data_IF_918481526523
#
_entry.id   IF_918481526523
#
_cell.length_a   1.000
_cell.length_b   1.000
_cell.length_c   1.000
_cell.angle_alpha   90.00
_cell.angle_beta   90.00
_cell.angle_gamma   90.00
#
_symmetry.space_group_name_H-M   'P 1'
#
loop_
_entity.id
_entity.type
_entity.pdbx_description
1 polymer ?
#
# COMPACT_ATOMS: atom_id res chain seq x y z
N UNK A 1 15.29 0.68 5.36
CA UNK A 1 14.48 0.70 5.39
C UNK A 1 13.45 0.27 6.75
N UNK A 2 12.73 1.19 7.73
CA UNK A 2 12.00 0.92 8.29
C UNK A 2 10.71 -0.35 8.29
N UNK A 3 10.26 -1.09 9.55
CA UNK A 3 9.10 -1.65 9.57
C UNK A 3 7.63 -1.02 9.05
N UNK A 4 7.53 0.29 9.39
CA UNK A 4 6.57 1.19 8.97
C UNK A 4 6.89 1.81 8.07
N UNK A 5 7.74 1.30 6.69
CA UNK A 5 7.93 2.36 6.26
C UNK A 5 7.52 2.39 4.68
N UNK A 6 6.96 3.33 4.06
CA UNK A 6 5.67 3.41 3.03
C UNK A 6 7.11 3.06 1.71
N UNK A 7 6.48 2.30 1.06
CA UNK A 7 7.60 1.82 -0.31
C UNK A 7 7.01 2.28 -1.97
N UNK A 8 7.36 2.86 -2.46
CA UNK A 8 7.04 3.06 -3.64
C UNK A 8 7.18 2.29 -5.24
N UNK A 9 6.33 1.95 -5.36
CA UNK A 9 6.50 0.89 -6.95
C UNK A 9 6.01 1.22 -8.04
N UNK A 10 6.72 1.47 -9.02
CA UNK A 10 6.25 1.37 -9.93
C UNK A 10 6.38 0.14 -11.14
N UNK A 11 5.10 -0.08 -11.33
CA UNK A 11 4.46 -1.51 -12.07
C UNK A 11 3.92 -1.38 -13.44
N UNK A 12 3.37 -1.95 -14.61
CA UNK A 12 2.94 -2.01 -15.08
C UNK A 12 1.44 -1.97 -14.65
N UNK A 13 1.25 -2.52 -13.40
CA UNK A 13 -0.19 -2.06 -13.03
C UNK A 13 -0.43 -0.90 -11.94
N UNK A 14 0.51 -0.31 -12.70
CA UNK A 14 0.34 1.06 -11.81
C UNK A 14 1.29 1.86 -10.68
N UNK A 15 1.54 2.85 -9.80
CA UNK A 15 1.96 2.99 -9.02
C UNK A 15 1.57 2.59 -7.84
N UNK A 16 2.56 1.67 -6.64
CA UNK A 16 1.73 2.29 -4.99
C UNK A 16 2.68 2.53 -4.19
N UNK A 17 1.89 3.19 -3.65
CA UNK A 17 2.82 3.10 -2.00
C UNK A 17 1.78 2.01 -1.00
N UNK A 18 3.32 1.23 -0.41
CA UNK A 18 3.33 0.30 0.05
C UNK A 18 3.53 0.37 1.66
N UNK A 19 2.37 0.83 2.55
CA UNK A 19 3.05 0.99 3.89
C UNK A 19 3.72 -0.42 5.01
N UNK A 20 4.19 -0.93 4.96
CA UNK A 20 4.47 -2.15 6.32
C UNK A 20 4.09 -1.74 7.43
N UNK A 21 3.08 -2.58 7.98
CA UNK A 21 3.14 -1.88 9.35
C UNK A 21 3.49 -3.81 10.35
N UNK A 22 4.44 -3.65 11.52
CA UNK A 22 4.72 -5.00 11.97
C UNK A 22 3.73 -4.71 13.46
N UNK A 23 2.60 -5.60 13.61
CA UNK A 23 2.26 -5.75 14.67
C UNK A 23 1.34 -7.18 15.07
N UNK A 24 1.56 -7.13 16.38
CA UNK A 24 1.18 -8.62 16.78
C UNK A 24 -0.20 -8.55 17.41
N UNK A 25 -0.51 -9.97 17.07
CA UNK A 25 -2.82 -10.27 17.68
C UNK A 25 -3.37 -10.42 16.33
N UNK A 26 -4.46 -10.19 16.78
CA UNK A 26 -5.98 -9.72 15.68
C UNK A 26 -5.83 -8.67 15.10
N UNK A 27 -5.99 -8.94 13.79
CA UNK A 27 -5.98 -7.40 13.11
C UNK A 27 -7.04 -7.23 11.52
N UNK A 28 -8.18 -6.59 12.10
CA UNK A 28 -9.46 -7.06 11.38
C UNK A 28 -9.98 -5.56 10.30
N UNK A 29 -10.08 -6.13 9.35
CA UNK A 29 -9.87 -4.97 8.08
C UNK A 29 -11.23 -5.48 7.59
N UNK A 30 -12.15 -4.29 7.90
CA UNK A 30 -13.95 -4.21 7.63
C UNK A 30 -14.23 -2.86 6.37
N UNK A 31 -15.30 -3.02 6.17
CA UNK A 31 -15.54 -2.05 5.25
C UNK A 31 -15.73 -0.44 5.76
N UNK A 32 -15.51 -0.76 6.95
CA UNK A 32 -16.18 0.35 7.63
C UNK A 32 -14.95 1.17 8.83
N UNK A 33 -13.88 0.46 8.79
CA UNK A 33 -12.75 0.40 9.62
C UNK A 33 -11.80 -0.54 10.03
N UNK A 34 -10.62 0.06 10.46
CA UNK A 34 -9.38 -0.98 11.07
C UNK A 34 -9.43 -1.16 11.89
N UNK A 35 -9.33 -2.49 12.90
CA UNK A 35 -9.04 -3.17 14.12
C UNK A 35 -7.46 -3.55 14.15
N UNK A 36 -6.90 -2.63 15.76
CA UNK A 36 -5.43 -3.59 15.97
C UNK A 36 -6.11 -4.23 17.06
N UNK A 37 -5.93 -5.66 17.38
CA UNK A 37 -6.27 -6.15 18.98
C UNK A 37 -7.63 -5.21 19.81
N UNK A 38 -8.46 -5.50 19.03
CA UNK A 38 -9.57 -4.63 19.44
C UNK A 38 -9.60 -3.19 19.65
N UNK A 39 -8.98 -2.45 19.41
CA UNK A 39 -8.75 -0.82 19.28
C UNK A 39 -9.09 -0.55 17.81
N UNK A 40 -9.51 0.59 17.29
CA UNK A 40 -9.94 1.09 16.39
C UNK A 40 -9.03 1.89 16.04
N UNK A 41 -8.38 1.45 14.48
CA UNK A 41 -6.84 2.37 14.30
C UNK A 41 -7.21 2.83 12.92
N UNK A 42 -8.05 3.69 12.58
CA UNK A 42 -8.52 4.20 11.40
C UNK A 42 -7.59 5.34 10.83
N UNK A 43 -6.64 5.88 11.89
CA UNK A 43 -5.38 6.64 12.00
C UNK A 43 -4.50 6.02 10.60
N UNK A 44 -4.35 4.50 10.56
CA UNK A 44 -3.55 4.15 9.80
C UNK A 44 -3.65 4.44 8.42
N UNK A 45 -5.27 3.81 8.34
CA UNK A 45 -5.90 4.07 6.95
C UNK A 45 -5.61 5.39 6.31
N UNK A 46 -6.07 6.55 6.73
CA UNK A 46 -5.89 7.90 6.65
C UNK A 46 -4.41 8.07 6.34
N UNK A 47 -3.39 7.80 6.91
CA UNK A 47 -1.81 7.89 7.07
C UNK A 47 -1.33 7.23 5.27
N UNK A 48 -2.43 5.95 5.22
CA UNK A 48 -2.24 5.39 4.23
C UNK A 48 -2.66 6.03 2.89
N UNK A 49 -3.81 6.60 2.96
CA UNK A 49 -4.14 7.37 1.49
C UNK A 49 -3.36 8.88 1.65
N UNK A 50 -2.92 9.28 2.65
CA UNK A 50 -2.52 10.74 2.78
C UNK A 50 -0.83 10.56 1.71
N UNK A 51 -0.28 9.76 2.47
CA UNK A 51 1.61 9.58 1.17
C UNK A 51 0.83 8.81 0.16
N UNK A 52 -0.06 8.15 -0.20
CA UNK A 52 0.19 7.81 -1.71
C UNK A 52 -0.79 9.15 -2.42
N UNK A 53 -1.60 10.57 -1.68
CA UNK A 53 -2.11 11.67 -2.32
C UNK A 53 -0.47 12.53 -2.40
N UNK A 54 0.26 12.12 -1.49
CA UNK A 54 1.63 12.80 -2.03
C UNK A 54 2.43 12.74 -2.63
N UNK A 55 2.70 11.27 -3.41
CA UNK A 55 3.38 10.95 -3.81
C UNK A 55 2.79 10.94 -5.18
N UNK A 56 1.36 11.28 -5.59
CA UNK A 56 1.07 11.21 -6.60
C UNK A 56 1.34 12.72 -7.20
N UNK A 57 1.19 14.06 -6.28
CA UNK A 57 1.37 15.13 -6.41
C UNK A 57 3.03 15.45 -6.86
N UNK A 58 3.77 14.89 -6.54
CA UNK A 58 5.10 14.59 -7.25
C UNK A 58 5.56 13.80 -8.39
N UNK A 59 4.73 12.71 -8.72
CA UNK A 59 5.10 11.92 -9.65
C UNK A 59 3.67 12.54 -10.88
N UNK A 60 2.86 13.06 -10.26
CA UNK A 60 1.93 13.54 -11.23
C UNK A 60 1.41 12.26 -12.24
N UNK A 61 1.04 11.02 -11.71
CA UNK A 61 0.38 10.13 -11.88
C UNK A 61 -0.32 9.24 -11.08
N UNK A 62 -1.38 8.86 -10.89
CA UNK A 62 -2.55 8.13 -10.09
C UNK A 62 -1.41 7.20 -9.41
N UNK A 63 -1.43 6.83 -7.91
CA UNK A 63 -0.94 6.27 -6.74
C UNK A 63 -1.84 5.49 -6.04
N UNK A 64 -1.86 4.20 -6.12
CA UNK A 64 -3.00 3.47 -5.22
C UNK A 64 -2.07 3.06 -4.00
N UNK A 65 -2.96 3.70 -2.81
CA UNK A 65 -2.20 2.83 -1.25
C UNK A 65 -2.80 1.42 -1.14
N UNK A 66 -1.49 0.68 -0.46
CA UNK A 66 -1.82 -0.40 0.15
C UNK A 66 -0.73 -0.36 1.42
N UNK A 67 -1.76 -0.88 2.24
CA UNK A 67 -1.48 -1.50 3.60
C UNK A 67 -1.17 -2.76 4.00
N UNK A 68 0.15 -3.02 4.09
CA UNK A 68 0.54 -4.61 4.67
C UNK A 68 0.93 -4.71 6.08
N UNK A 69 0.39 -5.86 6.76
CA UNK A 69 0.56 -5.81 8.20
C UNK A 69 1.57 -7.15 7.96
N UNK A 70 2.67 -7.16 8.84
CA UNK A 70 3.32 -8.18 8.90
C UNK A 70 3.28 -8.74 10.25
N UNK A 71 3.14 -9.79 10.72
CA UNK A 71 2.96 -10.63 11.67
C UNK A 71 1.65 -10.39 12.47
N UNK A 72 1.33 -11.02 13.14
CA UNK A 72 -0.64 -10.79 13.51
C UNK A 72 -1.12 -11.99 12.96
N UNK A 73 -2.45 -11.90 13.28
CA UNK A 73 -3.46 -12.35 12.19
C UNK A 73 -4.04 -11.28 11.62
N UNK A 74 -4.53 -11.48 10.49
CA UNK A 74 -5.22 -10.83 9.65
C UNK A 74 -6.36 -11.16 9.17
N UNK A 75 -7.72 -10.45 9.50
CA UNK A 75 -8.64 -11.20 9.00
C UNK A 75 -9.59 -9.44 8.44
N UNK A 76 -10.13 -10.35 7.07
CA UNK A 76 -10.69 -8.93 5.94
C UNK A 76 -9.27 -9.11 4.88
N UNK A 77 -9.48 -8.21 4.18
CA UNK A 77 -8.56 -7.64 2.94
C UNK A 77 -8.93 -6.06 2.52
N UNK A 78 -9.54 -5.47 2.86
CA UNK A 78 -10.05 -4.15 2.24
C UNK A 78 -10.77 -3.16 3.72
N UNK A 79 -10.31 -2.34 4.00
CA UNK A 79 -11.17 -0.96 4.52
C UNK A 79 -11.48 -0.24 3.57
N UNK A 80 -12.98 -0.09 3.38
CA UNK A 80 -13.79 0.41 2.17
C UNK A 80 -12.75 0.62 0.77
N UNK A 81 -11.95 1.26 0.32
CA UNK A 81 -11.20 0.96 -1.00
C UNK A 81 -9.64 0.65 -1.27
N UNK A 82 -9.18 0.65 0.55
CA UNK A 82 -8.12 0.26 0.70
C UNK A 82 -7.67 -0.75 0.93
N UNK A 83 -6.84 -1.71 0.07
CA UNK A 83 -6.12 -3.17 0.00
C UNK A 83 -5.30 -2.98 1.60
N UNK A 84 -5.72 -4.17 2.43
CA UNK A 84 -5.43 -4.76 3.71
C UNK A 84 -4.13 -5.98 3.09
N UNK A 85 -3.29 -6.15 3.11
CA UNK A 85 -3.00 -7.78 2.85
C UNK A 85 -2.05 -8.14 4.12
N UNK A 86 -1.75 -9.30 4.13
CA UNK A 86 -0.59 -9.74 4.36
C UNK A 86 0.98 -9.87 3.62
N UNK A 87 2.16 -10.22 3.66
CA UNK A 87 2.75 -9.88 2.59
C UNK A 87 3.09 -10.94 2.12
N UNK A 88 2.71 -12.26 2.03
CA UNK A 88 2.18 -13.17 1.36
C UNK A 88 1.38 -13.31 0.38
N UNK A 89 0.42 -12.19 0.24
CA UNK A 89 -0.31 -11.91 -0.84
C UNK A 89 -0.63 -11.05 -1.64
N UNK A 90 0.88 -10.29 -1.75
CA UNK A 90 0.81 -8.55 -2.27
C UNK A 90 1.53 -9.21 -3.39
N UNK A 91 1.97 -10.15 -3.92
CA UNK A 91 2.31 -10.93 -5.14
C UNK A 91 1.32 -11.02 -6.28
N UNK A 92 0.86 -11.78 -5.56
CA UNK A 92 -0.68 -12.33 -6.44
C UNK A 92 -1.58 -11.55 -6.54
N UNK A 93 -1.94 -10.31 -5.82
CA UNK A 93 -2.76 -8.90 -5.69
C UNK A 93 -2.24 -8.25 -6.65
N UNK A 94 -1.11 -8.10 -7.05
CA UNK A 94 -0.41 -7.11 -8.13
C UNK A 94 -0.35 -7.96 -9.04
N UNK A 95 -0.23 -8.66 -9.16
CA UNK A 95 -0.66 -9.51 -10.59
C UNK A 95 -1.85 -9.70 -11.40
N UNK A 96 -2.83 -9.90 -10.47
CA UNK A 96 -4.41 -9.69 -10.93
C UNK A 96 -4.70 -8.77 -11.54
N UNK A 97 -3.83 -7.72 -11.44
CA UNK A 97 -4.21 -6.00 -11.22
C UNK A 97 -4.44 -5.45 -13.34
N UNK A 98 -5.03 -5.09 -13.81
CA UNK A 98 -5.16 -4.97 -15.09
C UNK A 98 -3.74 -3.42 -15.72
N UNK A 99 -2.73 -3.82 -16.39
CA UNK A 99 -1.84 -2.47 -16.77
C UNK A 99 -2.52 -1.35 -17.00
N UNK A 100 -2.08 -0.70 -16.25
CA UNK A 100 -2.63 1.19 -16.04
C UNK A 100 -1.48 1.68 -16.74
N UNK A 101 -0.03 1.29 -16.42
CA UNK A 101 1.10 2.24 -17.38
C UNK A 101 1.34 1.99 -18.52
N UNK A 102 1.88 2.42 -19.51
CA UNK A 102 2.64 1.71 -20.54
C UNK A 102 4.15 2.00 -19.85
N UNK A 103 4.37 0.94 -21.10
CA UNK A 103 6.11 0.98 -20.64
C UNK A 103 6.94 2.00 -20.10
N UNK A 104 6.86 3.07 -20.91
CA UNK A 104 7.29 4.63 -21.09
C UNK A 104 7.27 5.38 -19.93
N UNK A 105 6.14 5.07 -19.55
CA UNK A 105 5.63 5.22 -18.38
C UNK A 105 6.01 4.76 -17.07
N UNK A 106 6.12 3.25 -17.12
CA UNK A 106 6.50 2.02 -15.48
C UNK A 106 8.51 3.21 -15.96
N UNK A 107 9.04 2.81 -16.63
CA UNK A 107 10.44 3.59 -17.07
C UNK A 107 10.57 4.80 -16.27
N UNK A 108 9.56 5.83 -16.69
CA UNK A 108 9.81 6.95 -16.39
C UNK A 108 9.72 7.47 -14.56
N UNK A 109 8.79 6.74 -14.06
CA UNK A 109 8.64 6.56 -12.84
C UNK A 109 9.25 5.73 -12.18
N UNK A 110 10.00 4.91 -12.64
CA UNK A 110 10.56 4.12 -11.85
C UNK A 110 12.04 4.64 -11.90
N UNK A 111 12.85 5.19 -13.02
CA UNK A 111 13.84 6.31 -12.61
C UNK A 111 13.46 7.40 -11.59
N UNK A 112 12.30 8.01 -11.46
CA UNK A 112 11.97 9.52 -10.38
C UNK A 112 12.04 8.56 -8.75
N UNK A 113 11.57 7.30 -8.88
CA UNK A 113 11.68 6.63 -7.30
C UNK A 113 12.65 6.02 -7.15
N UNK A 114 13.87 5.61 -8.03
CA UNK A 114 15.19 5.51 -7.45
C UNK A 114 15.77 6.78 -6.98
N UNK A 115 15.93 7.57 -7.41
CA UNK A 115 15.98 8.83 -6.57
C UNK A 115 15.42 9.23 -4.91
N UNK A 116 14.54 8.48 -5.02
CA UNK A 116 13.78 8.44 -3.24
C UNK A 116 13.18 7.60 -2.39
N UNK A 117 14.03 6.42 -3.31
CA UNK A 117 13.97 5.11 -1.98
C UNK A 117 15.10 4.65 -1.33
N UNK A 118 15.86 5.01 -0.57
CA UNK A 118 16.95 4.69 0.15
C UNK A 118 16.73 3.97 1.10
#
# INVERSE_FOLDING_TARGET
LLAETAHAAGLPAGVFNVEVKNYTGLIRATPQGLWVRGERRDDLVRQAWRQAHKLRELLGVEVEPLLVFVGGRLEGRRVGRLPVLPPEEVGAYLRGLPARLSFTEAQRVSKLLEGRVR
#
